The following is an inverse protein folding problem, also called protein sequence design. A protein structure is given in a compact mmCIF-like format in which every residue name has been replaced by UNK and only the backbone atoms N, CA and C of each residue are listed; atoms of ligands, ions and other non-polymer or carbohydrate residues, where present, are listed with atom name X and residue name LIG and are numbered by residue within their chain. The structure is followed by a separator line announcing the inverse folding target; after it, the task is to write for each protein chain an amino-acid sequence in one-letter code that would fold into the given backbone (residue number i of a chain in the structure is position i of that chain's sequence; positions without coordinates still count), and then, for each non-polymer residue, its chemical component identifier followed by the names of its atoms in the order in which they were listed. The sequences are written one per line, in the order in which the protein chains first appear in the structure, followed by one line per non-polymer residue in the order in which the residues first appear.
data_IF_495866322896
#
_entry.id   IF_495866322896
#
_cell.length_a   1.000
_cell.length_b   1.000
_cell.length_c   1.000
_cell.angle_alpha   90.00
_cell.angle_beta   90.00
_cell.angle_gamma   90.00
#
_symmetry.space_group_name_H-M   'P 1'
#
loop_
_entity.id
_entity.type
_entity.pdbx_description
1 polymer ?
#
# COMPACT_ATOMS: atom_id res chain seq x y z
N UNK A 1 5.31 10.40 -8.02
CA UNK A 1 5.36 9.93 -6.44
C UNK A 1 6.65 8.94 -6.32
N UNK A 2 6.81 8.15 -6.83
CA UNK A 2 7.90 7.20 -6.74
C UNK A 2 9.40 7.73 -6.80
N UNK A 3 9.62 8.77 -7.53
CA UNK A 3 10.86 9.57 -7.47
C UNK A 3 11.22 9.93 -6.30
N UNK A 4 10.10 10.79 -5.96
CA UNK A 4 10.46 11.67 -4.53
C UNK A 4 10.81 10.95 -3.58
N UNK A 5 9.81 9.74 -3.66
CA UNK A 5 9.90 8.81 -2.04
C UNK A 5 11.35 8.49 -2.23
N UNK A 6 11.81 7.84 -3.19
CA UNK A 6 13.80 7.40 -3.29
C UNK A 6 14.13 8.70 -2.73
N UNK A 7 14.25 9.63 -3.43
CA UNK A 7 15.08 10.69 -3.15
C UNK A 7 14.69 10.72 -1.19
N UNK A 8 13.59 11.10 -0.86
CA UNK A 8 12.83 11.36 0.64
C UNK A 8 14.17 10.04 1.46
N UNK A 9 13.92 9.05 0.75
CA UNK A 9 14.18 7.52 1.67
C UNK A 9 15.76 7.73 1.17
N UNK A 10 16.24 7.72 0.72
CA UNK A 10 17.93 7.97 0.46
C UNK A 10 18.48 9.32 1.34
N UNK A 11 17.97 10.53 1.21
CA UNK A 11 18.61 11.50 1.94
C UNK A 11 18.13 11.66 3.59
N UNK A 12 16.85 11.30 3.86
CA UNK A 12 16.25 11.29 5.08
C UNK A 12 16.52 10.11 6.02
N UNK A 13 16.39 8.96 5.45
CA UNK A 13 16.72 7.72 6.16
C UNK A 13 17.80 7.12 5.87
N UNK A 14 18.47 7.14 4.54
CA UNK A 14 19.37 6.33 4.77
C UNK A 14 21.13 7.78 4.92
N UNK A 15 21.22 8.54 4.68
CA UNK A 15 21.86 9.69 4.85
C UNK A 15 21.99 10.63 6.23
N UNK A 16 20.31 10.62 6.85
CA UNK A 16 20.62 11.50 7.93
C UNK A 16 20.32 10.33 9.30
N UNK A 17 19.27 9.28 8.96
CA UNK A 17 19.59 8.46 10.40
C UNK A 17 20.08 6.98 9.65
N UNK A 18 21.06 6.95 9.11
CA UNK A 18 22.18 5.81 8.97
C UNK A 18 23.07 5.40 10.02
N UNK A 19 23.31 6.74 11.01
CA UNK A 19 23.94 6.61 12.36
C UNK A 19 23.36 5.46 13.11
N UNK A 20 22.25 5.21 13.24
CA UNK A 20 21.04 4.33 14.24
C UNK A 20 21.20 3.07 13.53
N UNK A 21 21.94 2.09 14.69
CA UNK A 21 21.94 0.87 14.46
C UNK A 21 20.57 -0.04 14.01
N UNK A 22 19.45 0.40 14.71
CA UNK A 22 17.77 0.19 14.46
C UNK A 22 17.48 0.46 12.83
N UNK A 23 18.21 1.39 12.50
CA UNK A 23 17.43 1.61 11.13
C UNK A 23 18.75 0.73 9.96
N UNK A 24 19.67 1.04 10.31
CA UNK A 24 20.33 -0.05 9.46
C UNK A 24 19.89 -1.48 9.47
N UNK A 25 19.65 -1.97 10.98
CA UNK A 25 19.45 -3.15 11.15
C UNK A 25 17.81 -3.81 9.82
N UNK A 26 17.03 -2.66 10.23
CA UNK A 26 15.69 -2.35 9.32
C UNK A 26 16.29 -3.02 7.77
N UNK A 27 17.07 -2.80 7.46
CA UNK A 27 17.75 -3.13 5.70
C UNK A 27 18.41 -4.56 5.48
N UNK A 28 18.99 -4.56 6.61
CA UNK A 28 19.95 -6.06 7.46
C UNK A 28 20.91 -5.70 6.58
N UNK A 29 22.01 -5.26 6.11
CA UNK A 29 23.22 -4.89 5.23
C UNK A 29 23.98 -6.45 5.46
N UNK A 30 23.83 -7.14 6.47
CA UNK A 30 24.65 -8.03 6.57
C UNK A 30 23.90 -9.26 6.00
N UNK A 31 22.79 -9.36 5.50
CA UNK A 31 22.81 -10.67 4.89
C UNK A 31 22.96 -10.42 3.45
N UNK A 32 23.29 -11.80 2.73
CA UNK A 32 23.47 -11.98 1.46
C UNK A 32 22.91 -11.72 0.30
N UNK A 33 21.91 -11.45 0.46
CA UNK A 33 21.07 -10.76 -1.03
C UNK A 33 21.07 -9.07 -0.70
N UNK A 34 21.65 -8.54 0.73
CA UNK A 34 21.65 -7.31 0.54
C UNK A 34 23.17 -7.01 0.00
N UNK A 35 23.75 -7.92 0.50
CA UNK A 35 25.58 -7.53 0.46
C UNK A 35 25.74 -7.65 -1.39
N UNK A 36 25.02 -8.67 -2.32
CA UNK A 36 24.77 -8.52 -3.35
C UNK A 36 24.18 -7.32 -3.93
N UNK A 37 23.20 -6.91 -3.38
CA UNK A 37 22.19 -5.59 -3.91
C UNK A 37 23.14 -4.27 -3.65
N UNK A 38 23.82 -4.19 -2.72
CA UNK A 38 25.42 -3.29 -3.01
C UNK A 38 25.84 -3.47 -3.86
N UNK A 39 26.47 -4.79 -4.01
CA UNK A 39 27.31 -4.85 -5.08
C UNK A 39 26.65 -4.33 -6.25
N UNK A 40 25.94 -4.44 -6.78
CA UNK A 40 25.38 -4.60 -8.08
C UNK A 40 25.00 -2.93 -8.21
N UNK A 41 24.65 -1.89 -6.92
CA UNK A 41 24.26 -0.85 -6.85
C UNK A 41 25.64 -0.08 -6.55
N UNK A 42 26.88 -0.78 -6.68
CA UNK A 42 28.53 0.11 -6.36
C UNK A 42 28.97 0.10 -7.43
N UNK A 43 28.55 -0.84 -8.82
CA UNK A 43 28.58 -0.63 -9.51
C UNK A 43 29.38 0.62 -10.62
N UNK A 44 29.90 0.85 -11.44
CA UNK A 44 30.09 2.29 -12.00
C UNK A 44 29.05 2.34 -12.90
N UNK A 45 28.24 3.44 -13.52
CA UNK A 45 27.22 3.77 -14.42
C UNK A 45 26.07 2.91 -14.35
N UNK A 46 25.68 3.43 -14.72
CA UNK A 46 23.98 3.01 -14.86
C UNK A 46 23.90 1.43 -15.63
N UNK A 47 24.04 0.13 -15.11
CA UNK A 47 24.14 -1.22 -15.27
C UNK A 47 22.81 -1.62 -15.62
N UNK A 48 22.50 -2.41 -16.30
CA UNK A 48 21.09 -3.08 -16.58
C UNK A 48 20.66 -4.04 -14.99
N UNK A 49 21.60 -4.36 -14.39
CA UNK A 49 21.61 -5.02 -13.04
C UNK A 49 20.92 -3.70 -11.88
N UNK A 50 21.53 -2.89 -11.46
CA UNK A 50 21.01 -1.89 -11.03
C UNK A 50 19.96 -0.67 -11.57
N UNK A 51 19.66 -0.78 -12.53
CA UNK A 51 18.01 -0.16 -12.96
C UNK A 51 17.05 -1.62 -12.55
N UNK A 52 17.12 -3.20 -13.00
CA UNK A 52 16.60 -3.66 -12.41
C UNK A 52 15.99 -4.17 -11.02
N UNK A 53 16.90 -3.60 -9.84
CA UNK A 53 17.14 -4.04 -8.76
C UNK A 53 16.49 -2.47 -8.08
N UNK A 54 16.93 -1.41 -9.25
CA UNK A 54 15.92 -0.69 -8.84
C UNK A 54 14.21 -0.15 -8.65
N UNK A 55 14.24 -0.90 -9.96
CA UNK A 55 12.73 -0.76 -10.21
C UNK A 55 11.77 -1.83 -10.14
N UNK A 56 12.48 -3.14 -9.20
CA UNK A 56 11.62 -4.10 -8.87
C UNK A 56 12.35 -5.05 -7.71
N UNK A 57 13.25 -4.51 -7.11
CA UNK A 57 13.68 -4.66 -5.70
C UNK A 57 13.26 -4.16 -4.67
N UNK A 58 12.96 -4.68 -3.35
CA UNK A 58 12.42 -4.13 -2.42
C UNK A 58 12.78 -2.80 -1.91
N UNK A 59 11.47 -1.81 -2.54
CA UNK A 59 12.04 -0.13 -2.90
C UNK A 59 12.43 0.29 -1.29
N UNK A 60 12.19 0.16 -0.62
CA UNK A 60 12.58 1.16 1.04
C UNK A 60 14.38 0.80 1.07
N UNK A 61 14.09 -0.68 1.65
CA UNK A 61 15.56 -1.36 1.83
C UNK A 61 16.31 -0.71 0.87
N UNK A 62 15.91 -0.71 -0.52
CA UNK A 62 16.92 -0.23 -1.62
C UNK A 62 17.51 1.02 -1.77
N UNK A 63 16.94 1.61 -1.10
CA UNK A 63 16.53 3.49 -1.01
C UNK A 63 17.27 4.13 -0.06
N UNK A 64 17.07 3.26 1.26
CA UNK A 64 17.84 3.76 2.54
C UNK A 64 19.28 3.25 2.05
N UNK A 65 19.28 2.24 1.40
CA UNK A 65 20.82 1.44 1.25
C UNK A 65 21.54 2.37 0.08
N UNK A 66 20.79 2.60 -0.63
CA UNK A 66 21.78 3.77 -1.17
C UNK A 66 22.22 5.32 -0.72
N UNK A 67 21.11 5.37 0.29
CA UNK A 67 21.69 6.67 1.29
C UNK A 67 22.91 6.18 2.03
N UNK A 68 22.68 5.17 2.92
CA UNK A 68 23.65 4.30 3.27
C UNK A 68 25.52 4.25 2.85
N UNK A 69 25.18 3.80 1.47
CA UNK A 69 26.62 3.87 0.89
C UNK A 69 26.72 4.80 0.45
N UNK A 70 25.62 6.26 0.40
CA UNK A 70 26.16 7.75 -0.19
C UNK A 70 26.61 7.47 -1.51
N UNK A 71 25.92 6.84 -2.46
CA UNK A 71 25.65 6.93 -3.65
C UNK A 71 24.82 7.79 -4.92
N UNK A 72 25.21 8.48 -5.48
CA UNK A 72 24.84 10.12 -6.19
C UNK A 72 23.05 9.76 -6.58
N UNK A 73 22.61 10.52 -5.66
CA UNK A 73 20.98 10.42 -6.10
C UNK A 73 20.35 10.80 -7.36
N UNK A 74 21.44 11.41 -7.80
CA UNK A 74 20.84 11.52 -9.32
C UNK A 74 20.98 10.56 -10.41
N UNK A 75 22.00 9.79 -10.15
CA UNK A 75 22.06 8.21 -11.21
C UNK A 75 21.18 7.32 -10.40
N UNK A 76 21.01 7.51 -9.11
CA UNK A 76 19.70 6.51 -8.89
C UNK A 76 18.34 6.89 -9.26
N UNK A 77 18.16 7.92 -9.42
CA UNK A 77 16.82 8.55 -9.99
C UNK A 77 16.86 8.59 -11.50
N UNK A 78 18.24 8.45 -12.02
CA UNK A 78 18.38 8.47 -13.40
C UNK A 78 17.67 6.72 -13.54
N UNK A 79 18.18 5.92 -13.46
CA UNK A 79 18.00 4.61 -12.94
C UNK A 79 16.38 4.14 -12.89
N UNK A 80 15.63 4.74 -12.08
CA UNK A 80 14.17 4.60 -11.56
C UNK A 80 13.30 5.39 -13.04
N UNK A 81 14.17 6.09 -14.36
CA UNK A 81 13.62 6.02 -15.35
C UNK A 81 12.39 5.79 -15.92
N UNK A 82 13.19 4.07 -16.06
CA UNK A 82 12.31 3.31 -17.09
C UNK A 82 10.93 3.14 -16.07
N UNK A 83 10.57 3.06 -14.99
CA UNK A 83 9.62 3.25 -14.30
C UNK A 83 8.02 3.79 -14.54
N UNK A 84 8.65 4.58 -15.82
CA UNK A 84 7.79 6.10 -16.07
C UNK A 84 6.47 4.93 -17.03
N UNK A 85 7.22 3.78 -17.81
CA UNK A 85 6.26 3.02 -18.47
C UNK A 85 5.61 2.18 -17.71
N UNK A 86 5.54 1.67 -16.15
CA UNK A 86 4.95 0.86 -15.21
C UNK A 86 3.92 1.86 -15.00
N UNK A 87 3.74 3.10 -14.80
CA UNK A 87 2.92 3.82 -13.95
C UNK A 87 2.13 4.36 -14.89
N UNK A 88 2.69 4.86 -16.08
CA UNK A 88 1.52 5.27 -17.29
C UNK A 88 0.47 4.76 -17.50
N UNK A 89 0.44 3.24 -18.06
CA UNK A 89 -0.82 1.98 -17.75
C UNK A 89 -1.83 1.91 -16.39
N UNK A 90 -1.46 2.72 -14.98
CA UNK A 90 -1.48 2.61 -13.69
C UNK A 90 -1.85 3.75 -13.93
N UNK A 91 -2.27 4.72 -14.15
CA UNK A 91 -2.54 6.44 -14.33
C UNK A 91 -4.06 6.70 -14.89
N UNK A 92 -3.39 5.76 -16.26
CA UNK A 92 -4.56 5.53 -17.28
C UNK A 92 -5.47 4.48 -17.04
N UNK A 93 -5.65 3.67 -16.34
CA UNK A 93 -6.65 3.00 -15.83
C UNK A 93 -7.69 3.19 -14.42
N UNK A 94 -6.47 4.08 -13.69
CA UNK A 94 -7.41 4.98 -12.64
C UNK A 94 -8.39 5.94 -13.80
N UNK A 95 -7.54 6.83 -14.91
CA UNK A 95 -8.43 7.43 -15.29
C UNK A 95 -9.69 7.16 -15.85
N UNK A 96 -9.39 5.99 -16.37
CA UNK A 96 -10.66 5.50 -17.07
C UNK A 96 -11.47 4.57 -16.41
N UNK A 97 -11.63 4.41 -15.18
CA UNK A 97 -12.46 3.89 -14.24
C UNK A 97 -12.82 5.20 -13.81
N UNK A 98 -12.26 6.63 -13.52
CA UNK A 98 -12.76 7.65 -13.59
C UNK A 98 -13.93 8.18 -13.97
N UNK A 99 -13.55 7.76 -15.63
CA UNK A 99 -14.03 8.33 -16.57
C UNK A 99 -14.48 7.52 -17.36
N UNK A 100 -15.19 6.36 -16.80
CA UNK A 100 -15.67 5.24 -17.46
C UNK A 100 -17.73 5.39 -17.81
N UNK A 101 -18.00 5.87 -16.73
CA UNK A 101 -19.45 5.90 -17.17
C UNK A 101 -19.90 7.13 -17.64
N UNK A 102 -19.02 8.16 -18.15
CA UNK A 102 -19.29 9.18 -18.78
C UNK A 102 -18.97 8.77 -20.19
N UNK A 103 -17.96 8.38 -20.62
CA UNK A 103 -16.99 7.76 -22.24
C UNK A 103 -17.66 6.63 -22.41
N UNK A 104 -18.44 5.55 -21.90
CA UNK A 104 -19.10 4.89 -22.19
C UNK A 104 -18.02 3.40 -22.06
N UNK A 105 -18.75 2.42 -21.82
CA UNK A 105 -18.59 0.55 -21.01
C UNK A 105 -17.50 0.27 -21.72
N UNK A 106 -16.90 1.08 -22.75
CA UNK A 106 -15.66 0.19 -23.40
C UNK A 106 -14.46 0.94 -22.83
N UNK A 107 -14.28 1.73 -22.57
CA UNK A 107 -13.34 2.17 -21.35
C UNK A 107 -13.08 1.82 -19.89
N UNK A 108 -14.12 0.76 -19.38
CA UNK A 108 -13.91 0.28 -18.01
C UNK A 108 -13.53 -1.48 -18.57
N UNK A 109 -13.45 -1.67 -19.55
CA UNK A 109 -13.16 -2.84 -20.37
C UNK A 109 -11.37 -2.75 -20.22
N UNK A 110 -10.79 -1.49 -20.82
CA UNK A 110 -9.68 -1.23 -21.23
C UNK A 110 -8.77 -1.13 -20.09
N UNK A 111 -9.05 -0.15 -18.75
CA UNK A 111 -9.24 0.22 -17.79
C UNK A 111 -8.82 -1.17 -16.92
N UNK A 112 -10.01 -2.53 -17.07
CA UNK A 112 -9.31 -3.86 -16.29
C UNK A 112 -7.73 -4.36 -16.89
N UNK A 113 -7.78 -4.14 -18.07
CA UNK A 113 -7.34 -4.72 -18.98
C UNK A 113 -5.62 -4.69 -19.04
N UNK A 114 -5.70 -2.78 -18.51
CA UNK A 114 -4.33 -2.14 -18.21
C UNK A 114 -4.03 -2.66 -16.65
N UNK A 115 -4.94 -2.61 -15.93
CA UNK A 115 -4.23 -3.39 -14.49
C UNK A 115 -3.71 -4.52 -14.48
N UNK A 116 -4.70 -5.27 -15.43
CA UNK A 116 -3.68 -6.77 -15.48
C UNK A 116 -2.62 -6.44 -15.94
N UNK A 117 -1.78 -5.76 -17.04
CA UNK A 117 -0.42 -5.44 -17.97
C UNK A 117 0.21 -5.12 -16.70
N UNK A 118 -0.63 -4.12 -15.67
CA UNK A 118 0.49 -3.48 -14.55
C UNK A 118 1.01 -5.09 -13.57
N UNK A 119 0.62 -5.78 -13.63
CA UNK A 119 0.40 -6.53 -12.87
C UNK A 119 1.09 -7.89 -13.36
N UNK A 120 1.25 -7.86 -14.22
CA UNK A 120 2.59 -8.65 -15.00
C UNK A 120 3.72 -7.93 -15.71
N UNK A 121 3.54 -6.78 -15.56
CA UNK A 121 4.82 -6.15 -16.18
C UNK A 121 5.60 -5.87 -14.40
N UNK A 122 5.04 -5.96 -13.41
CA UNK A 122 5.49 -5.97 -11.93
C UNK A 122 6.01 -6.91 -11.90
N UNK A 123 5.63 -8.39 -11.95
CA UNK A 123 5.59 -9.54 -11.96
C UNK A 123 7.44 -9.64 -12.58
N UNK A 124 7.40 -9.08 -13.70
CA UNK A 124 8.70 -9.06 -14.44
C UNK A 124 9.65 -9.08 -13.98
N UNK A 125 9.59 -7.20 -13.30
CA UNK A 125 10.12 -6.38 -12.85
C UNK A 125 11.04 -7.10 -11.77
N UNK A 126 10.13 -7.73 -10.63
CA UNK A 126 10.75 -8.19 -9.75
C UNK A 126 11.41 -9.52 -10.04
N UNK A 127 11.66 -10.43 -10.89
CA UNK A 127 12.01 -11.76 -11.45
C UNK A 127 13.14 -11.52 -11.88
N UNK A 128 13.28 -10.30 -12.80
CA UNK A 128 14.42 -9.33 -13.16
C UNK A 128 15.24 -8.96 -12.08
N UNK A 129 15.19 -8.68 -11.33
CA UNK A 129 16.02 -7.67 -10.36
C UNK A 129 16.43 -9.39 -9.37
N UNK A 130 15.50 -10.23 -9.32
CA UNK A 130 15.81 -11.23 -8.47
C UNK A 130 16.96 -12.09 -8.96
N UNK A 131 16.78 -12.20 -10.19
CA UNK A 131 17.82 -13.02 -11.18
C UNK A 131 19.49 -11.74 -11.19
N UNK A 132 19.59 -10.73 -11.75
CA UNK A 132 20.37 -9.89 -11.52
C UNK A 132 21.50 -10.39 -10.08
N UNK A 133 20.25 -10.26 -9.16
CA UNK A 133 20.93 -10.47 -7.37
C UNK A 133 21.32 -11.94 -7.24
N UNK A 134 20.56 -12.51 -7.98
CA UNK A 134 21.44 -13.97 -7.39
C UNK A 134 22.68 -14.27 -8.48
N UNK A 135 22.05 -13.77 -10.16
CA UNK A 135 23.57 -14.03 -10.71
C UNK A 135 25.01 -12.79 -9.97
N UNK A 136 24.85 -11.63 -9.39
CA UNK A 136 25.68 -11.17 -8.16
C UNK A 136 26.21 -11.87 -7.50
N UNK A 137 25.44 -12.73 -6.60
CA UNK A 137 25.74 -14.00 -5.38
C UNK A 137 26.66 -14.80 -6.45
N UNK A 138 26.10 -15.65 -7.41
CA UNK A 138 27.03 -17.10 -7.74
C UNK A 138 28.20 -16.68 -8.23
N UNK A 139 28.37 -15.11 -9.15
CA UNK A 139 29.31 -14.90 -10.31
C UNK A 139 30.61 -13.92 -9.04
N UNK A 140 30.04 -13.48 -8.25
CA UNK A 140 31.02 -12.68 -7.19
C UNK A 140 30.54 -12.71 -5.74
N UNK A 141 30.55 -13.94 -5.29
CA UNK A 141 30.50 -14.91 -4.17
C UNK A 141 31.45 -13.97 -3.17
N UNK A 142 32.60 -14.31 -3.81
CA UNK A 142 34.58 -13.95 -2.77
C UNK A 142 33.89 -13.04 -2.45
N UNK A 143 33.82 -11.68 -3.50
CA UNK A 143 33.46 -10.28 -3.19
C UNK A 143 32.81 -9.92 -2.41
N UNK A 144 31.61 -10.49 -2.94
CA UNK A 144 30.43 -10.24 -1.87
C UNK A 144 30.61 -10.61 0.04
N UNK A 145 31.48 -12.15 -0.04
CA UNK A 145 31.79 -11.99 1.21
C UNK A 145 33.09 -11.38 2.37
N UNK A 146 33.78 -10.61 1.50
CA UNK A 146 35.05 -9.83 1.39
C UNK A 146 34.47 -8.45 2.05
N UNK A 147 33.24 -7.79 1.95
CA UNK A 147 32.35 -6.81 2.10
C UNK A 147 31.98 -7.01 3.95
N UNK A 148 33.06 -6.02 4.78
CA UNK A 148 32.92 -5.95 6.22
C UNK A 148 31.63 -5.88 6.45
N UNK A 149 31.83 -6.72 8.49
CA UNK A 149 30.34 -7.10 8.70
C UNK A 149 30.26 -5.81 9.64
N UNK A 150 28.86 -4.89 9.08
CA UNK A 150 28.66 -4.10 10.15
C UNK A 150 28.51 -4.72 12.16
N UNK A 151 29.77 -4.44 12.84
CA UNK A 151 29.20 -5.27 13.98
C UNK A 151 27.98 -4.75 15.14
N UNK A 152 27.62 -3.77 15.00
CA UNK A 152 26.73 -3.14 15.72
C UNK A 152 25.57 -3.29 15.47
N UNK A 153 25.34 -3.72 13.51
CA UNK A 153 23.84 -4.35 13.10
C UNK A 153 23.84 -5.73 13.97
N UNK A 154 25.09 -6.33 13.60
CA UNK A 154 25.10 -8.10 13.86
C UNK A 154 24.93 -7.78 15.39
N UNK A 155 25.75 -7.38 16.26
CA UNK A 155 25.38 -7.69 18.05
C UNK A 155 23.54 -7.07 18.21
N UNK A 156 22.44 -6.00 17.37
CA UNK A 156 21.62 -5.70 17.16
C UNK A 156 20.39 -6.81 16.70
N UNK A 157 21.04 -7.80 15.29
CA UNK A 157 20.25 -9.02 15.19
C UNK A 157 20.18 -9.93 15.96
N UNK A 158 21.23 -10.32 16.59
CA UNK A 158 21.31 -10.95 17.67
C UNK A 158 20.54 -10.49 18.97
N UNK A 159 20.64 -9.74 19.51
CA UNK A 159 19.79 -9.27 20.59
C UNK A 159 18.24 -9.23 20.34
N UNK A 160 17.90 -8.86 18.75
CA UNK A 160 16.14 -9.30 18.58
C UNK A 160 15.92 -10.85 18.10
N UNK A 161 16.77 -11.55 17.86
CA UNK A 161 17.23 -13.10 17.45
C UNK A 161 16.70 -13.76 18.63
N UNK A 162 17.31 -13.46 19.92
CA UNK A 162 17.05 -13.75 21.06
C UNK A 162 15.48 -13.59 21.98
N UNK A 163 15.43 -12.08 21.43
CA UNK A 163 14.06 -11.62 21.89
C UNK A 163 12.80 -12.46 21.45
N UNK A 164 13.30 -12.75 19.95
CA UNK A 164 12.22 -13.45 19.00
C UNK A 164 12.18 -15.18 19.40
N UNK A 165 13.15 -15.56 20.17
CA UNK A 165 13.39 -16.76 20.25
C UNK A 165 12.15 -16.86 21.33
N UNK A 166 12.30 -16.18 22.64
CA UNK A 166 11.82 -15.54 23.66
C UNK A 166 10.10 -15.51 23.54
N UNK A 167 10.16 -14.96 22.71
CA UNK A 167 8.62 -14.50 22.68
C UNK A 167 8.12 -15.51 21.62
N UNK A 168 8.35 -16.51 20.96
CA UNK A 168 8.41 -17.52 20.30
C UNK A 168 7.79 -18.76 21.13
N UNK A 169 8.91 -19.21 21.88
CA UNK A 169 8.69 -20.12 23.31
C UNK A 169 6.98 -19.40 23.54
N UNK A 170 7.18 -18.22 24.05
CA UNK A 170 5.59 -17.79 25.18
C UNK A 170 4.84 -18.11 24.35
N UNK A 171 4.73 -17.60 22.88
CA UNK A 171 3.73 -17.52 21.38
C UNK A 171 3.04 -19.07 21.39
N UNK A 172 4.01 -19.90 21.82
CA UNK A 172 3.46 -21.43 21.54
C UNK A 172 1.74 -21.83 21.54
N UNK A 173 1.11 -21.85 20.52
CA UNK A 173 -0.34 -22.35 20.74
C UNK A 173 -0.61 -23.05 22.20
N UNK A 174 -0.13 -23.88 21.91
CA UNK A 174 -0.44 -24.95 23.64
C UNK A 174 -0.65 -23.59 24.75
N UNK A 175 0.50 -23.38 25.36
CA UNK A 175 0.93 -22.36 26.02
C UNK A 175 0.37 -20.68 26.14
N UNK A 176 -0.36 -20.84 24.69
CA UNK A 176 -1.15 -19.23 25.07
C UNK A 176 -2.31 -19.17 25.88
N UNK A 177 -2.78 -18.60 27.16
CA UNK A 177 -4.01 -17.96 27.47
C UNK A 177 -5.33 -18.22 26.48
N UNK A 178 -6.81 -18.39 27.67
CA UNK A 178 -7.92 -18.51 26.33
C UNK A 178 -8.19 -17.13 25.66
N UNK A 179 -7.59 -15.87 26.36
CA UNK A 179 -8.16 -14.86 26.01
C UNK A 179 -7.07 -14.40 24.80
N UNK A 180 -6.07 -14.69 24.49
CA UNK A 180 -4.68 -14.44 23.35
C UNK A 180 -5.57 -15.31 22.31
N UNK A 181 -5.89 -16.38 22.70
CA UNK A 181 -6.54 -17.24 21.48
C UNK A 181 -8.16 -16.52 20.92
N UNK A 182 -8.79 -16.42 21.75
CA UNK A 182 -9.95 -15.77 21.45
C UNK A 182 -9.84 -14.95 20.31
N UNK A 183 -8.91 -13.88 20.91
CA UNK A 183 -8.85 -12.69 20.38
C UNK A 183 -7.98 -12.82 18.76
N UNK A 184 -7.30 -13.84 18.76
CA UNK A 184 -6.34 -14.74 17.59
C UNK A 184 -7.37 -15.13 16.67
N UNK A 185 -8.08 -16.06 16.63
CA UNK A 185 -9.50 -16.87 15.83
C UNK A 185 -10.25 -15.68 15.90
N UNK A 186 -11.01 -15.04 16.89
CA UNK A 186 -11.80 -13.97 16.42
C UNK A 186 -11.62 -12.75 15.66
N UNK A 187 -10.02 -12.36 15.40
CA UNK A 187 -9.83 -11.80 14.59
C UNK A 187 -9.40 -11.75 12.91
N UNK A 188 -8.72 -13.50 12.85
CA UNK A 188 -8.88 -14.21 11.62
C UNK A 188 -10.50 -14.74 10.81
N UNK A 189 -11.42 -14.78 11.65
CA UNK A 189 -12.66 -15.05 11.11
C UNK A 189 -13.47 -13.45 10.76
N UNK A 190 -13.18 -12.67 12.13
CA UNK A 190 -13.59 -10.62 11.26
C UNK A 190 -12.38 -11.12 9.64
N UNK A 191 -11.11 -11.05 9.77
CA UNK A 191 -10.61 -10.68 8.45
C UNK A 191 -11.54 -11.81 7.32
N UNK A 192 -11.58 -12.86 7.58
CA UNK A 192 -12.26 -13.71 6.68
C UNK A 192 -13.69 -13.38 6.31
N UNK A 193 -14.81 -12.47 7.53
CA UNK A 193 -16.51 -12.30 7.07
C UNK A 193 -15.64 -11.03 5.93
N UNK A 194 -15.13 -10.25 6.56
CA UNK A 194 -14.80 -8.61 6.00
C UNK A 194 -14.33 -8.66 4.49
N UNK A 195 -13.67 -9.43 4.08
CA UNK A 195 -13.05 -10.18 2.66
C UNK A 195 -14.10 -10.99 1.97
N UNK A 196 -15.02 -11.84 2.42
CA UNK A 196 -16.09 -12.65 1.59
C UNK A 196 -17.19 -11.00 1.78
N UNK A 197 -17.33 -10.00 2.99
CA UNK A 197 -18.27 -9.12 2.57
C UNK A 197 -18.04 -8.46 1.26
N UNK A 198 -16.75 -8.23 1.12
CA UNK A 198 -15.90 -7.07 0.13
C UNK A 198 -16.22 -7.98 -1.34
N UNK A 199 -16.21 -9.21 -1.29
CA UNK A 199 -16.16 -10.07 -2.28
C UNK A 199 -18.04 -10.58 -2.72
N UNK A 200 -18.69 -10.77 -1.92
CA UNK A 200 -20.03 -10.80 -1.92
C UNK A 200 -20.91 -9.24 -2.15
N UNK A 201 -20.31 -7.99 -1.62
CA UNK A 201 -20.51 -6.77 -1.76
C UNK A 201 -20.14 -6.21 -3.03
N UNK A 202 -19.48 -6.32 -3.56
CA UNK A 202 -19.00 -6.66 -4.96
C UNK A 202 -20.29 -6.87 -6.13
N UNK A 203 -20.66 -8.20 -5.66
CA UNK A 203 -21.77 -9.52 -6.33
C UNK A 203 -23.39 -8.40 -6.11
N UNK A 204 -22.89 -8.44 -4.82
CA UNK A 204 -24.37 -7.58 -4.55
C UNK A 204 -24.61 -5.79 -4.46
N UNK A 205 -23.53 -5.36 -5.10
CA UNK A 205 -23.45 -3.94 -5.71
C UNK A 205 -24.26 -4.11 -6.95
N UNK A 206 -24.26 -4.85 -7.97
CA UNK A 206 -24.80 -4.93 -8.89
C UNK A 206 -26.10 -4.93 -8.74
N UNK A 207 -26.68 -5.32 -7.52
CA UNK A 207 -28.59 -5.76 -7.22
C UNK A 207 -28.80 -4.90 -6.23
N UNK A 208 -28.08 -4.14 -5.65
CA UNK A 208 -28.70 -3.76 -4.19
C UNK A 208 -28.34 -1.88 -4.41
N UNK A 209 -27.21 -1.88 -5.58
CA UNK A 209 -26.74 0.10 -5.33
C UNK A 209 -27.51 0.71 -6.51
N UNK A 210 -28.74 1.80 -6.34
CA UNK A 210 -28.83 2.34 -7.42
C UNK A 210 -27.76 3.19 -7.75
N UNK A 211 -27.72 3.51 -8.87
CA UNK A 211 -26.64 4.13 -9.68
C UNK A 211 -26.64 5.69 -8.94
N UNK A 212 -25.92 5.87 -8.30
CA UNK A 212 -25.16 7.27 -7.48
C UNK A 212 -24.55 7.94 -8.55
N UNK A 213 -25.30 8.74 -9.59
CA UNK A 213 -25.02 9.48 -10.62
C UNK A 213 -24.26 10.59 -9.76
N UNK A 214 -23.00 10.81 -10.04
CA UNK A 214 -22.20 12.07 -9.55
C UNK A 214 -22.98 13.36 -10.20
N UNK A 215 -23.90 14.30 -10.17
CA UNK A 215 -24.21 15.75 -10.44
C UNK A 215 -23.09 16.08 -10.26
N UNK A 216 -22.27 16.58 -11.47
CA UNK A 216 -21.30 17.45 -11.69
C UNK A 216 -22.03 18.89 -11.36
N UNK A 217 -22.85 19.52 -11.33
CA UNK A 217 -23.48 20.49 -11.09
C UNK A 217 -23.99 20.64 -9.48
N UNK A 218 -23.74 21.73 -8.56
CA UNK A 218 -24.39 21.64 -7.30
C UNK A 218 -25.65 22.30 -7.06
N UNK A 219 -25.89 23.06 -8.38
CA UNK A 219 -27.23 23.60 -8.43
C UNK A 219 -28.38 22.59 -9.48
N UNK A 220 -27.83 21.89 -9.60
CA UNK A 220 -29.73 20.86 -10.31
C UNK A 220 -29.94 20.35 -9.65
N UNK A 221 -30.03 20.20 -8.49
CA UNK A 221 -30.63 19.68 -7.21
C UNK A 221 -31.99 20.09 -6.84
N UNK A 222 -32.35 20.71 -7.82
CA UNK A 222 -33.85 21.55 -7.26
C UNK A 222 -35.07 21.50 -8.53
N UNK A 223 -34.84 20.47 -9.22
CA UNK A 223 -36.01 19.92 -10.27
C UNK A 223 -36.24 18.49 -10.50
N UNK A 224 -36.71 17.96 -9.10
CA UNK A 224 -37.70 16.78 -9.33
C UNK A 224 -38.76 16.78 -8.29
N UNK A 225 -39.56 17.55 -9.67
CA UNK A 225 -41.34 17.22 -9.52
C UNK A 225 -41.87 16.49 -10.26
N UNK A 226 -42.74 15.34 -9.84
CA UNK A 226 -43.78 14.27 -10.39
C UNK A 226 -43.89 15.17 -11.37
N UNK A 227 -44.21 13.77 -12.55
CA UNK A 227 -45.71 13.33 -13.06
C UNK A 227 -45.24 12.77 -14.08
N UNK A 228 -45.73 11.45 -14.41
CA UNK A 228 -46.61 11.38 -15.47
C UNK A 228 -45.82 9.79 -16.62
N UNK A 229 -45.71 8.86 -16.78
CA UNK A 229 -46.06 8.62 -17.98
C UNK A 229 -46.86 9.30 -19.18
N UNK A 230 -46.37 9.26 -19.97
CA UNK A 230 -46.45 8.93 -21.76
C UNK A 230 -45.95 10.02 -22.71
N UNK A 231 -46.14 9.77 -23.73
CA UNK A 231 -45.77 9.84 -25.26
C UNK A 231 -44.47 10.90 -25.51
N UNK A 232 -44.19 9.74 -26.57
CA UNK A 232 -43.51 9.64 -27.77
C UNK A 232 -43.55 10.93 -28.40
N UNK A 233 -42.80 11.65 -28.95
CA UNK A 233 -42.46 12.76 -29.68
C UNK A 233 -41.03 12.97 -30.36
N UNK A 234 -41.25 12.42 -31.73
CA UNK A 234 -39.83 12.41 -32.66
C UNK A 234 -39.93 14.04 -33.06
N UNK A 235 -38.49 14.79 -33.16
CA UNK A 235 -38.72 15.52 -34.44
C UNK A 235 -39.01 16.93 -34.79
N UNK A 236 -38.96 17.68 -34.53
CA UNK A 236 -38.22 18.39 -35.76
C UNK A 236 -37.52 19.76 -34.83
N UNK A 237 -36.21 19.60 -35.57
CA UNK A 237 -35.09 21.14 -35.56
C UNK A 237 -36.19 22.18 -36.55
N UNK A 238 -36.19 23.51 -36.21
CA UNK A 238 -36.26 24.25 -36.99
C UNK A 238 -35.30 25.99 -36.77
N UNK A 239 -34.14 25.88 -37.16
CA UNK A 239 -33.42 27.42 -36.82
C UNK A 239 -34.63 28.81 -37.02
N UNK A 240 -34.37 29.14 -35.99
CA UNK A 240 -34.66 30.73 -35.92
C UNK A 240 -34.54 31.84 -34.96
N UNK A 241 -34.11 32.67 -34.90
CA UNK A 241 -34.06 33.61 -33.97
C UNK A 241 -34.23 33.98 -32.59
N UNK A 242 -32.63 34.57 -31.92
CA UNK A 242 -33.12 35.96 -31.68
C UNK A 242 -34.11 36.51 -30.44
N UNK A 243 -33.77 36.05 -29.16
CA UNK A 243 -34.01 37.57 -28.07
C UNK A 243 -33.97 37.08 -26.50
N UNK A 244 -32.78 37.88 -26.21
CA UNK A 244 -33.25 38.25 -24.72
C UNK A 244 -34.74 38.09 -24.37
N UNK A 245 -34.86 37.71 -22.96
CA UNK A 245 -35.67 38.07 -21.82
C UNK A 245 -35.20 37.15 -20.53
N UNK A 246 -34.90 37.62 -19.64
CA UNK A 246 -34.75 37.01 -18.24
C UNK A 246 -36.18 36.57 -17.51
N UNK A 247 -36.05 35.72 -17.09
CA UNK A 247 -37.50 35.38 -16.09
C UNK A 247 -36.10 35.26 -14.43
N UNK A 248 -36.55 36.10 -13.87
CA UNK A 248 -36.98 36.11 -12.64
C UNK A 248 -38.12 34.84 -12.00
N UNK A 249 -38.07 34.23 -11.49
CA UNK A 249 -38.90 33.14 -10.59
C UNK A 249 -38.32 33.30 -8.95
N UNK A 250 -39.33 33.69 -8.58
CA UNK A 250 -39.79 33.74 -7.18
C UNK A 250 -40.14 32.14 -6.27
N UNK A 251 -39.20 32.77 -5.14
CA UNK A 251 -39.73 32.08 -3.79
C UNK A 251 -40.17 30.56 -3.75
N UNK A 252 -39.20 29.76 -4.23
CA UNK A 252 -39.84 27.96 -3.50
C UNK A 252 -38.91 27.94 -2.43
N UNK A 253 -39.42 27.25 -1.25
CA UNK A 253 -39.16 26.87 0.30
C UNK A 253 -38.05 25.53 -0.49
N UNK A 254 -36.96 25.42 -0.45
CA UNK A 254 -35.63 24.26 -0.09
C UNK A 254 -36.28 23.05 0.73
N UNK A 255 -37.03 22.13 0.32
CA UNK A 255 -36.90 20.98 1.48
C UNK A 255 -35.68 20.38 1.61
N UNK A 256 -35.71 20.21 2.84
CA UNK A 256 -33.96 19.55 3.38
C UNK A 256 -34.18 17.88 3.04
N UNK A 257 -33.53 17.49 2.31
CA UNK A 257 -33.03 16.33 1.66
C UNK A 257 -31.99 16.09 2.62
N UNK A 258 -32.15 16.10 3.86
CA UNK A 258 -31.11 14.57 4.48
C UNK A 258 -31.16 13.54 3.91
N UNK A 259 -30.32 13.25 3.55
CA UNK A 259 -29.50 12.03 2.70
C UNK A 259 -29.44 11.12 3.93
N UNK A 260 -30.12 10.07 4.86
CA UNK A 260 -29.21 9.78 5.99
C UNK A 260 -28.20 8.61 5.83
N UNK A 261 -28.10 8.16 4.84
CA UNK A 261 -27.63 6.65 4.69
C UNK A 261 -26.18 6.35 4.41
N UNK A 262 -25.58 7.91 4.18
CA UNK A 262 -23.94 7.49 3.71
C UNK A 262 -23.39 7.75 5.23
N UNK A 263 -23.87 7.85 6.15
CA UNK A 263 -23.25 7.76 7.55
C UNK A 263 -22.73 6.13 8.37
N UNK A 264 -23.74 5.59 7.94
CA UNK A 264 -23.70 3.99 9.01
C UNK A 264 -22.73 3.76 8.30
N UNK A 265 -22.01 3.31 7.40
CA UNK A 265 -20.73 2.33 7.71
C UNK A 265 -19.29 2.85 7.73
N UNK A 266 -19.50 4.19 8.15
CA UNK A 266 -17.71 4.90 8.15
C UNK A 266 -17.98 4.85 10.15
N UNK A 267 -19.02 4.70 10.74
CA UNK A 267 -19.28 4.42 12.09
C UNK A 267 -19.16 2.70 12.38
N UNK A 268 -19.40 1.85 11.69
CA UNK A 268 -18.68 0.50 12.02
C UNK A 268 -17.31 0.53 11.73
N UNK A 269 -16.67 1.14 10.53
CA UNK A 269 -15.02 0.98 10.21
C UNK A 269 -14.23 1.23 11.56
N UNK A 270 -15.18 2.70 12.01
CA UNK A 270 -14.40 3.37 13.40
C UNK A 270 -13.84 2.14 14.30
N UNK A 271 -15.57 1.88 14.78
CA UNK A 271 -15.71 1.46 15.85
C UNK A 271 -14.91 -0.30 15.75
N UNK A 272 -14.86 -0.58 14.60
CA UNK A 272 -13.74 -2.09 14.71
C UNK A 272 -12.40 -1.67 14.49
N UNK A 273 -11.80 -0.53 14.26
CA UNK A 273 -10.37 0.45 14.34
C UNK A 273 -10.35 0.47 15.98
N UNK A 274 -11.01 1.35 16.66
CA UNK A 274 -10.53 0.92 17.93
C UNK A 274 -10.84 -0.01 18.91
N UNK A 275 -11.53 -1.29 18.34
CA UNK A 275 -11.80 -2.44 18.88
C UNK A 275 -10.05 -3.20 18.52
N UNK A 276 -9.74 -2.86 17.22
CA UNK A 276 -8.25 -3.15 16.85
C UNK A 276 -7.39 -2.75 17.46
N UNK A 277 -7.01 -1.22 18.02
CA UNK A 277 -6.20 -0.48 18.95
C UNK A 277 -6.52 -1.16 20.11
N UNK A 278 -7.10 -1.05 20.69
CA UNK A 278 -7.31 -1.64 22.20
C UNK A 278 -7.19 -3.14 22.77
N UNK A 279 -7.18 -3.96 21.35
CA UNK A 279 -7.16 -5.44 21.90
C UNK A 279 -5.55 -5.60 21.47
N UNK A 280 -5.17 -4.50 20.60
CA UNK A 280 -3.44 -5.13 20.15
C UNK A 280 -2.72 -4.28 21.60
N UNK A 281 -3.38 -2.90 21.78
CA UNK A 281 -2.58 -2.60 23.32
C UNK A 281 -2.29 -3.72 24.29
N UNK A 282 -3.70 -4.40 24.59
CA UNK A 282 -3.55 -5.58 25.53
C UNK A 282 -2.89 -6.55 25.38
N UNK A 283 -2.77 -6.68 23.92
CA UNK A 283 -2.17 -7.95 23.98
C UNK A 283 -0.22 -7.73 24.03
N UNK A 284 0.14 -6.23 23.55
CA UNK A 284 1.37 -5.76 23.60
C UNK A 284 1.76 -5.88 25.54
N UNK A 285 0.63 -5.39 26.25
CA UNK A 285 0.86 -5.38 27.13
C UNK A 285 0.81 -6.44 28.27
N UNK A 286 0.20 -7.33 27.51
CA UNK A 286 0.51 -8.84 28.21
C UNK A 286 1.61 -9.84 27.52
N UNK A 287 2.05 -9.56 26.86
CA UNK A 287 3.38 -9.67 26.15
C UNK A 287 4.60 -9.59 26.17
N UNK A 288 4.58 -8.11 26.76
CA UNK A 288 5.04 -7.01 27.60
C UNK A 288 5.57 -7.76 28.91
N UNK A 289 4.47 -8.00 29.57
CA UNK A 289 4.56 -8.71 30.93
C UNK A 289 5.29 -10.66 31.16
N UNK A 290 4.80 -10.89 30.23
CA UNK A 290 5.57 -12.40 30.01
C UNK A 290 6.88 -12.13 29.30
N UNK A 291 7.46 -11.23 28.34
CA UNK A 291 8.63 -11.18 28.16
C UNK A 291 9.56 -10.56 29.40
N UNK A 292 8.89 -9.75 30.41
CA UNK A 292 9.55 -9.44 31.74
C UNK A 292 10.21 -10.87 32.32
N UNK A 293 8.63 -11.41 32.65
CA UNK A 293 8.91 -12.88 33.47
C UNK A 293 9.92 -13.81 32.66
N UNK A 294 10.04 -14.01 31.42
CA UNK A 294 11.53 -14.61 30.78
C UNK A 294 12.53 -14.17 31.11
N UNK A 295 12.52 -12.51 31.23
CA UNK A 295 14.25 -12.15 31.76
C UNK A 295 14.51 -12.33 32.91
N UNK A 296 13.35 -12.12 33.79
CA UNK A 296 13.73 -12.47 35.08
C UNK A 296 13.92 -14.74 35.50
N UNK A 297 13.11 -15.23 34.86
CA UNK A 297 13.24 -16.13 34.41
C UNK A 297 14.98 -16.85 33.97
N UNK A 298 15.15 -16.11 32.94
CA UNK A 298 16.72 -16.59 32.00
C UNK A 298 17.97 -15.82 33.08
N UNK A 299 17.85 -15.28 33.86
CA UNK A 299 18.43 -14.48 34.80
C UNK A 299 19.05 -15.35 36.20
N UNK A 300 17.71 -16.32 36.50
CA UNK A 300 18.11 -17.07 37.64
C UNK A 300 18.31 -18.46 37.02
N UNK A 301 18.03 -19.01 35.94
CA UNK A 301 18.78 -20.06 35.36
C UNK A 301 20.47 -20.12 35.17
N UNK A 302 20.99 -18.51 35.02
CA UNK A 302 22.45 -18.19 34.41
C UNK A 302 23.03 -18.49 36.33
N UNK A 303 22.09 -18.22 36.96
CA UNK A 303 22.46 -18.23 38.66
C UNK A 303 22.78 -19.01 39.24
N UNK A 304 21.85 -20.59 39.17
CA UNK A 304 22.26 -21.69 39.50
C UNK A 304 23.02 -22.86 38.79
#
# INVERSE_FOLDING_TARGET
MKLVAHVGQQKLFGEAMGTRASVRAAVSPNSTSMRAIRFVLEQKGLTLGKMMTLCGGPDWPTSVLCGLLRLKCSQMVLGLTPMIFFVLPSVLAGAFQYYGPSWGGSWESLAAVLLQVVVVLSCVLMILALYFIEKAITQHADEIAAYPLDKEVDEYEKMVAERQKAIAAATTLPLLPTGPKLLLFGGMACLLISAYISMLGSFMSNVAWAHFEIIDHPYEVLCFTAGDDSMSAQSQLSPDNTGLRGAVLNGTVVPDCWNPHVKELGWVAYVLLIIYIVCRKCFNRWLAEQVNISEIVVERELTT
#
